data_IF_646926448556
#
_entry.id   IF_646926448556
#
_cell.length_a   1.000
_cell.length_b   1.000
_cell.length_c   1.000
_cell.angle_alpha   90.00
_cell.angle_beta   90.00
_cell.angle_gamma   90.00
#
_symmetry.space_group_name_H-M   'P 1'
#
loop_
_entity.id
_entity.type
_entity.pdbx_description
1 polymer ?
#
# COMPACT_ATOMS: atom_id res chain seq x y z
N UNK A 1 3.93 -12.90 -17.25
CA UNK A 1 5.56 -12.37 -16.93
C UNK A 1 5.84 -10.99 -16.88
N UNK A 2 5.19 -9.99 -17.74
CA UNK A 2 5.04 -8.29 -17.36
C UNK A 2 4.79 -8.24 -16.04
N UNK A 3 3.23 -8.74 -15.75
CA UNK A 3 2.41 -8.28 -14.63
C UNK A 3 3.13 -9.13 -13.38
N UNK A 4 3.64 -10.38 -13.51
CA UNK A 4 4.55 -10.83 -12.75
C UNK A 4 5.51 -9.93 -11.85
N UNK A 5 6.38 -9.34 -12.86
CA UNK A 5 7.82 -8.21 -12.56
C UNK A 5 7.41 -7.41 -12.17
N UNK A 6 5.88 -6.55 -12.33
CA UNK A 6 4.74 -5.64 -11.80
C UNK A 6 4.84 -5.91 -10.20
N UNK A 7 4.07 -7.03 -10.06
CA UNK A 7 3.85 -7.49 -8.99
C UNK A 7 4.98 -7.71 -7.79
N UNK A 8 5.92 -8.42 -8.44
CA UNK A 8 7.35 -8.35 -7.28
C UNK A 8 8.17 -7.07 -6.86
N UNK A 9 7.62 -5.92 -7.56
CA UNK A 9 8.01 -4.47 -7.39
C UNK A 9 7.21 -3.99 -6.27
N UNK A 10 5.71 -4.48 -6.35
CA UNK A 10 5.06 -3.84 -5.08
C UNK A 10 5.47 -4.69 -4.10
N UNK A 11 5.86 -5.82 -3.88
CA UNK A 11 6.36 -7.15 -2.87
C UNK A 11 7.14 -6.67 -2.21
N UNK A 12 8.73 -5.69 -3.11
CA UNK A 12 9.43 -5.49 -2.87
C UNK A 12 9.71 -3.82 -1.80
N UNK A 13 8.46 -3.17 -2.62
CA UNK A 13 8.20 -1.86 -1.90
C UNK A 13 7.63 -1.95 -0.67
N UNK A 14 6.74 -3.20 -0.18
CA UNK A 14 6.30 -3.52 1.26
C UNK A 14 7.25 -4.06 1.60
N UNK A 15 8.22 -5.04 1.01
CA UNK A 15 9.71 -5.31 2.11
C UNK A 15 10.45 -4.20 2.65
N UNK A 16 10.59 -3.35 1.80
CA UNK A 16 11.37 -1.86 1.83
C UNK A 16 10.69 -1.41 3.01
N UNK A 17 9.61 -1.31 3.28
CA UNK A 17 8.88 -0.31 4.02
C UNK A 17 8.19 -1.37 5.30
N UNK A 18 8.33 -2.43 5.89
CA UNK A 18 7.67 -3.06 6.73
C UNK A 18 8.96 -4.05 7.41
N UNK A 19 9.79 -4.24 6.57
CA UNK A 19 11.43 -4.79 6.74
C UNK A 19 12.03 -4.25 7.02
N UNK A 20 12.59 -3.36 6.46
CA UNK A 20 14.09 -2.61 5.74
C UNK A 20 13.81 -1.29 6.80
N UNK A 21 12.55 -0.89 7.10
CA UNK A 21 11.90 0.55 7.31
C UNK A 21 12.49 1.98 6.94
N UNK A 22 12.29 1.74 5.36
CA UNK A 22 12.80 2.64 4.29
C UNK A 22 11.16 2.62 3.22
N UNK A 23 11.34 3.86 2.86
CA UNK A 23 10.38 4.58 1.50
C UNK A 23 11.88 5.27 0.51
N UNK A 24 11.41 4.40 -0.42
CA UNK A 24 12.67 4.41 -1.81
C UNK A 24 12.47 6.15 -1.80
N UNK A 25 11.19 7.17 -2.19
CA UNK A 25 11.52 8.27 -2.45
C UNK A 25 11.89 8.78 -4.10
N UNK A 26 12.29 7.67 -4.50
CA UNK A 26 12.91 8.52 -5.52
C UNK A 26 12.35 6.95 -6.54
N UNK A 27 11.48 5.99 -6.24
CA UNK A 27 11.45 4.72 -7.38
C UNK A 27 10.87 5.31 -8.41
N UNK A 28 11.35 4.50 -9.21
CA UNK A 28 10.98 5.15 -11.16
C UNK A 28 11.68 3.32 -11.60
N UNK A 29 11.63 3.02 -13.09
CA UNK A 29 12.11 2.39 -13.82
C UNK A 29 13.64 1.80 -14.03
N UNK A 30 14.14 3.24 -13.42
CA UNK A 30 15.81 3.69 -13.82
C UNK A 30 15.87 2.85 -12.47
N UNK A 31 15.87 3.00 -11.26
CA UNK A 31 16.06 2.56 -10.33
C UNK A 31 15.59 0.76 -9.86
N UNK A 32 15.28 0.11 -10.89
CA UNK A 32 15.21 -1.02 -10.88
C UNK A 32 16.04 -1.93 -12.38
N UNK A 33 16.80 -3.20 -11.52
CA UNK A 33 17.28 -3.91 -12.33
C UNK A 33 16.39 -5.34 -12.13
N UNK A 34 16.45 -5.74 -13.44
CA UNK A 34 15.58 -7.51 -13.58
C UNK A 34 17.60 -8.46 -14.34
N UNK A 35 17.88 -9.36 -13.07
CA UNK A 35 18.68 -10.09 -13.27
C UNK A 35 18.12 -11.32 -14.10
N UNK A 36 18.96 -12.44 -14.67
CA UNK A 36 18.85 -12.87 -15.15
C UNK A 36 17.65 -13.95 -14.81
N UNK A 37 17.43 -14.29 -13.79
CA UNK A 37 16.12 -15.64 -12.89
C UNK A 37 14.91 -15.07 -12.96
N UNK A 38 14.79 -13.63 -13.61
CA UNK A 38 13.67 -13.09 -13.30
C UNK A 38 13.39 -12.05 -12.14
N UNK A 39 14.05 -12.42 -11.58
CA UNK A 39 14.32 -11.55 -9.99
C UNK A 39 14.58 -9.93 -10.18
N UNK A 40 13.80 -9.30 -9.95
CA UNK A 40 13.92 -7.61 -9.39
C UNK A 40 14.60 -7.45 -8.18
N UNK A 41 15.70 -6.40 -8.63
CA UNK A 41 16.48 -5.32 -7.73
C UNK A 41 16.04 -4.16 -8.09
N UNK A 42 15.49 -3.70 -6.43
CA UNK A 42 15.48 -1.72 -6.11
C UNK A 42 17.00 -1.70 -5.95
N UNK A 43 17.10 -0.62 -6.48
CA UNK A 43 18.50 0.01 -6.64
C UNK A 43 18.52 1.69 -6.12
N UNK A 44 19.71 2.20 -5.87
CA UNK A 44 19.72 3.88 -5.65
C UNK A 44 18.70 3.98 -4.71
N UNK A 45 19.08 3.43 -3.11
CA UNK A 45 18.58 4.17 -1.60
C UNK A 45 18.84 5.20 -1.30
N UNK A 46 19.75 6.20 -2.17
CA UNK A 46 20.22 7.33 -1.68
C UNK A 46 19.17 8.44 -1.05
N UNK A 47 18.17 8.34 -1.21
CA UNK A 47 17.24 9.55 -1.09
C UNK A 47 16.05 8.71 -0.34
N UNK A 48 16.38 7.54 -0.06
CA UNK A 48 15.23 6.86 0.94
C UNK A 48 15.22 7.36 2.20
N UNK A 49 14.10 7.35 3.03
CA UNK A 49 13.50 8.11 4.05
C UNK A 49 13.50 6.94 4.83
N UNK A 50 13.05 7.04 6.21
CA UNK A 50 12.62 6.12 7.43
C UNK A 50 11.29 6.47 7.00
N UNK A 51 9.64 5.51 7.60
CA UNK A 51 8.57 5.72 7.42
C UNK A 51 8.08 6.66 8.31
N UNK A 52 8.68 7.35 9.60
CA UNK A 52 8.46 8.15 10.92
C UNK A 52 8.68 9.67 10.12
N UNK A 53 9.50 9.63 8.93
CA UNK A 53 9.71 11.12 8.17
C UNK A 53 8.95 11.75 7.51
N UNK A 54 8.35 13.56 7.91
CA UNK A 54 7.29 13.69 7.82
C UNK A 54 6.59 14.00 6.28
N UNK A 55 7.37 13.78 5.31
CA UNK A 55 7.14 13.32 4.31
C UNK A 55 6.89 11.65 3.62
N UNK A 56 7.23 10.90 4.32
CA UNK A 56 7.30 9.55 4.18
C UNK A 56 6.41 8.84 3.46
N UNK A 57 5.30 9.20 3.42
CA UNK A 57 3.91 8.63 3.06
C UNK A 57 3.62 9.53 1.69
N UNK A 58 3.93 10.81 1.57
CA UNK A 58 3.87 11.61 0.12
C UNK A 58 4.59 11.27 -1.15
N UNK A 59 6.02 10.57 -0.46
CA UNK A 59 7.30 9.64 -1.28
C UNK A 59 6.68 8.98 -1.44
N UNK A 60 6.07 7.64 -0.63
CA UNK A 60 5.52 6.55 -1.22
C UNK A 60 4.33 6.52 -2.18
N UNK A 61 3.88 7.79 -2.34
CA UNK A 61 2.77 7.73 -2.88
C UNK A 61 2.98 8.26 -4.27
N UNK A 62 3.83 9.23 -4.07
CA UNK A 62 5.07 9.40 -5.21
C UNK A 62 5.36 7.92 -5.87
N UNK A 63 6.11 7.39 -5.05
CA UNK A 63 7.03 5.84 -6.00
C UNK A 63 5.65 5.14 -6.34
N UNK A 64 4.72 4.95 -5.41
CA UNK A 64 3.40 4.12 -6.15
C UNK A 64 3.05 4.76 -7.43
N UNK A 65 2.85 6.07 -7.91
CA UNK A 65 2.69 6.32 -8.80
C UNK A 65 3.19 6.39 -10.05
N UNK A 66 4.50 6.35 -10.18
CA UNK A 66 5.62 6.17 -11.20
C UNK A 66 5.47 5.17 -11.66
N UNK A 67 5.83 4.41 -10.78
CA UNK A 67 5.24 2.62 -11.21
C UNK A 67 4.35 2.29 -11.75
N UNK A 68 2.88 2.61 -11.40
CA UNK A 68 1.79 2.54 -11.71
C UNK A 68 2.21 3.45 -13.64
N UNK A 69 2.29 4.45 -13.42
CA UNK A 69 2.67 5.19 -14.97
C UNK A 69 3.44 4.47 -15.84
N UNK A 70 4.21 3.86 -15.44
CA UNK A 70 5.57 3.29 -16.42
C UNK A 70 4.71 1.85 -16.95
N UNK A 71 4.17 1.05 -15.67
CA UNK A 71 3.48 -0.27 -16.64
C UNK A 71 2.38 0.28 -16.81
N UNK A 72 1.77 1.19 -17.15
CA UNK A 72 -0.06 1.24 -17.50
C UNK A 72 0.27 1.94 -18.66
N UNK A 73 1.58 2.75 -19.02
CA UNK A 73 1.70 3.91 -20.32
C UNK A 73 2.76 3.30 -20.89
N UNK A 74 3.79 2.65 -20.29
CA UNK A 74 4.69 1.88 -21.27
C UNK A 74 4.90 0.43 -21.63
N UNK A 75 4.13 -0.37 -21.05
CA UNK A 75 4.07 -1.59 -21.14
C UNK A 75 2.75 -1.90 -21.15
N UNK A 76 1.79 -0.90 -20.99
CA UNK A 76 0.41 -1.07 -20.92
C UNK A 76 -0.64 -2.43 -21.21
N UNK A 77 -0.28 -2.63 -19.47
CA UNK A 77 -0.73 -3.92 -18.86
C UNK A 77 -1.87 -3.04 -17.85
N UNK A 78 -2.72 -3.57 -17.35
CA UNK A 78 -3.53 -2.84 -16.36
C UNK A 78 -2.64 -2.55 -14.91
N UNK A 79 -3.30 -2.55 -14.24
CA UNK A 79 -2.33 -1.95 -12.66
C UNK A 79 -3.35 -1.41 -11.98
N UNK A 80 -3.30 -1.64 -10.46
CA UNK A 80 -3.96 -1.90 -9.25
C UNK A 80 -4.04 -0.31 -9.01
N UNK A 81 -5.18 0.18 -8.52
CA UNK A 81 -5.36 1.18 -7.81
C UNK A 81 -4.27 1.50 -6.63
N UNK A 82 -3.86 2.44 -6.90
CA UNK A 82 -2.96 2.92 -6.08
C UNK A 82 -3.26 3.15 -4.34
N UNK A 83 -4.28 3.57 -4.09
CA UNK A 83 -4.88 3.26 -2.71
C UNK A 83 -4.59 2.08 -2.57
N UNK A 84 -4.70 1.14 -3.27
CA UNK A 84 -5.12 -0.43 -2.79
C UNK A 84 -3.45 -0.88 -2.66
N UNK A 85 -2.97 -0.21 -3.25
CA UNK A 85 -1.22 -0.43 -3.31
C UNK A 85 -0.77 0.20 -2.09
N UNK A 86 -0.95 1.41 -2.06
CA UNK A 86 -0.23 2.02 -0.31
C UNK A 86 -0.55 1.27 1.04
N UNK A 87 -2.07 0.88 0.62
CA UNK A 87 -3.01 -0.20 2.04
C UNK A 87 -1.94 -1.63 1.85
N UNK A 88 -1.69 -1.93 1.13
CA UNK A 88 -0.56 -3.24 0.82
C UNK A 88 0.68 -3.15 1.49
N UNK A 89 1.27 -1.55 1.17
CA UNK A 89 2.40 -1.44 1.57
C UNK A 89 2.53 -1.48 3.09
N UNK A 90 1.66 0.00 3.50
CA UNK A 90 1.68 0.24 5.12
C UNK A 90 0.79 -0.82 6.24
N UNK A 91 -0.08 -1.55 5.58
CA UNK A 91 -0.88 -2.16 6.44
C UNK A 91 0.08 -3.36 7.33
N UNK A 92 -0.39 -4.02 8.38
CA UNK A 92 -0.09 -4.88 9.25
C UNK A 92 -0.29 -6.21 8.34
N UNK A 93 0.20 -7.07 8.55
CA UNK A 93 -0.16 -8.45 7.78
C UNK A 93 -1.19 -9.15 8.12
N UNK A 94 -1.65 -8.66 9.24
CA UNK A 94 -2.98 -9.56 9.91
C UNK A 94 -4.00 -8.95 9.26
N UNK A 95 -4.35 -7.16 8.75
CA UNK A 95 -5.07 -6.63 8.02
C UNK A 95 -5.13 -7.57 6.58
N UNK A 96 -4.04 -7.12 6.04
CA UNK A 96 -4.02 -7.76 4.84
C UNK A 96 -4.73 -9.26 4.65
N UNK A 97 -4.40 -9.86 5.22
CA UNK A 97 -4.89 -11.20 5.45
C UNK A 97 -6.22 -11.38 5.25
N UNK A 98 -7.01 -10.80 6.23
CA UNK A 98 -8.22 -10.29 6.32
C UNK A 98 -9.23 -9.69 4.96
N UNK A 99 -8.23 -8.23 4.71
CA UNK A 99 -8.81 -7.72 3.49
C UNK A 99 -8.36 -8.45 2.04
N UNK A 100 -7.35 -9.10 1.87
CA UNK A 100 -6.86 -9.68 0.80
C UNK A 100 -6.45 -10.73 0.44
N UNK A 101 -7.27 -11.77 1.41
CA UNK A 101 -6.62 -12.87 1.55
C UNK A 101 -7.79 -13.76 0.67
N UNK A 102 -7.44 -14.56 0.08
CA UNK A 102 -8.74 -15.54 -0.70
C UNK A 102 -9.88 -15.96 0.60
N UNK A 103 -11.27 -15.96 0.09
CA UNK A 103 -11.98 -17.18 0.90
C UNK A 103 -12.19 -18.56 1.31
N UNK A 104 -10.91 -19.09 0.86
CA UNK A 104 -10.12 -20.25 0.98
C UNK A 104 -8.91 -20.06 1.85
N UNK A 105 -8.15 -18.86 1.71
CA UNK A 105 -7.30 -18.64 3.27
C UNK A 105 -7.86 -19.03 4.76
N UNK A 106 -6.75 -19.46 5.79
CA UNK A 106 -7.13 -19.78 6.48
C UNK A 106 -8.27 -19.55 7.37
N UNK A 107 -9.23 -20.19 6.88
CA UNK A 107 -10.43 -20.00 8.24
C UNK A 107 -10.41 -20.42 9.15
N UNK A 108 -9.33 -21.53 9.28
CA UNK A 108 -9.36 -22.12 10.14
C UNK A 108 -7.90 -22.45 10.76
N UNK A 109 -7.11 -21.40 10.84
CA UNK A 109 -5.83 -20.92 11.84
C UNK A 109 -6.49 -20.95 12.71
N UNK A 110 -6.44 -21.91 13.62
CA UNK A 110 -6.89 -21.94 15.62
C UNK A 110 -5.74 -20.43 15.51
N UNK A 111 -6.76 -19.56 16.82
CA UNK A 111 -6.08 -18.13 17.31
C UNK A 111 -4.87 -18.83 17.83
N UNK A 112 -4.21 -19.84 18.36
CA UNK A 112 -2.86 -20.09 19.00
C UNK A 112 -2.29 -20.63 17.45
N UNK A 113 -2.59 -20.51 16.25
CA UNK A 113 -1.34 -21.18 15.35
C UNK A 113 -1.42 -19.85 14.33
N UNK A 114 -2.19 -18.55 14.66
CA UNK A 114 -1.67 -17.67 13.69
C UNK A 114 -0.65 -16.57 13.80
N UNK A 115 0.41 -16.35 15.59
CA UNK A 115 1.44 -15.62 15.88
C UNK A 115 2.77 -16.35 14.77
N UNK A 116 2.61 -17.88 14.44
CA UNK A 116 3.56 -18.65 13.67
C UNK A 116 3.18 -18.78 12.68
N UNK A 117 2.14 -18.41 11.79
CA UNK A 117 1.74 -18.11 10.80
C UNK A 117 2.44 -17.13 10.11
N UNK A 118 1.53 -15.98 10.62
CA UNK A 118 2.25 -14.89 10.88
C UNK A 118 3.62 -14.55 10.32
N UNK A 119 4.77 -14.83 11.44
CA UNK A 119 6.16 -15.15 11.46
C UNK A 119 6.56 -15.81 10.13
N UNK A 120 5.71 -16.60 9.39
CA UNK A 120 6.66 -17.59 8.59
C UNK A 120 6.49 -16.98 7.20
N UNK A 121 5.34 -16.13 7.35
CA UNK A 121 4.25 -15.58 5.84
C UNK A 121 4.51 -13.98 5.63
N UNK A 122 4.61 -13.84 7.31
CA UNK A 122 4.38 -12.18 6.55
C UNK A 122 5.82 -11.21 5.84
N UNK A 123 6.69 -12.15 5.48
CA UNK A 123 7.72 -11.42 4.70
C UNK A 123 8.36 -12.43 3.64
N UNK A 124 6.96 -13.55 3.43
CA UNK A 124 7.40 -14.61 2.66
C UNK A 124 7.00 -14.43 1.14
N UNK A 125 7.94 -13.97 0.45
CA UNK A 125 7.64 -13.38 -1.02
C UNK A 125 6.08 -14.16 -1.87
N UNK A 126 6.06 -15.47 -2.15
CA UNK A 126 4.90 -16.28 -2.21
C UNK A 126 3.74 -15.93 -1.83
N UNK A 127 3.98 -15.97 -0.86
CA UNK A 127 2.77 -15.73 0.38
C UNK A 127 2.17 -13.64 0.07
N UNK A 128 2.93 -13.09 -0.51
CA UNK A 128 3.33 -11.66 -0.14
C UNK A 128 2.63 -11.53 -2.11
N UNK A 129 2.90 -12.59 -3.00
CA UNK A 129 2.46 -12.46 -4.37
C UNK A 129 1.02 -12.94 -4.45
N UNK A 130 0.69 -13.93 -3.32
CA UNK A 130 -0.73 -14.19 -3.54
C UNK A 130 -1.11 -12.88 -3.33
N UNK A 131 -1.10 -12.26 -1.77
CA UNK A 131 -2.45 -11.02 -1.70
C UNK A 131 -2.21 -9.83 -2.66
N UNK A 132 -1.29 -9.49 -2.82
CA UNK A 132 -1.35 -8.61 -4.25
C UNK A 132 -1.62 -8.74 -5.47
N UNK A 133 -2.05 -10.23 -5.65
CA UNK A 133 -2.61 -10.67 -6.95
C UNK A 133 -4.24 -10.00 -6.21
N UNK A 134 -4.75 -10.04 -5.07
CA UNK A 134 -6.37 -9.88 -5.01
C UNK A 134 -6.42 -8.41 -4.96
N UNK A 135 -5.51 -7.71 -5.10
CA UNK A 135 -5.54 -6.11 -4.82
C UNK A 135 -6.82 -5.84 -6.24
N UNK A 136 -7.64 -4.61 -6.11
CA UNK A 136 -8.53 -3.88 -6.98
C UNK A 136 -7.31 -3.69 -8.57
N UNK A 137 -7.94 -4.01 -9.78
CA UNK A 137 -7.15 -3.50 -10.87
C UNK A 137 -7.82 -2.03 -11.43
N UNK A 138 -7.48 -1.41 -11.72
CA UNK A 138 -8.07 0.30 -12.05
C UNK A 138 -8.37 -0.33 -13.83
N UNK A 139 -9.77 -0.06 -14.01
CA UNK A 139 -10.39 -0.34 -15.02
C UNK A 139 -11.00 0.34 -16.01
N UNK A 140 -11.23 1.55 -15.23
CA UNK A 140 -12.17 2.90 -15.89
C UNK A 140 -11.81 4.03 -15.09
N UNK A 141 -12.66 5.10 -15.86
CA UNK A 141 -12.24 6.32 -15.53
C UNK A 141 -13.05 6.78 -14.16
N UNK A 142 -13.52 5.86 -13.61
CA UNK A 142 -14.29 5.96 -12.41
C UNK A 142 -13.07 5.59 -11.01
N UNK A 143 -12.04 4.74 -11.30
CA UNK A 143 -11.14 4.45 -10.64
C UNK A 143 -9.76 5.70 -10.98
N UNK A 144 -9.58 5.91 -11.99
CA UNK A 144 -8.63 7.34 -12.40
C UNK A 144 -9.22 8.08 -11.16
N UNK A 145 -10.35 8.38 -11.31
CA UNK A 145 -10.73 9.86 -10.47
C UNK A 145 -10.41 9.27 -8.75
N UNK A 146 -10.43 7.95 -8.72
CA UNK A 146 -10.02 7.82 -7.36
C UNK A 146 -8.89 7.70 -6.99
N UNK A 147 -8.16 7.49 -7.50
CA UNK A 147 -6.06 7.59 -7.62
C UNK A 147 -6.18 8.83 -7.55
N UNK A 148 -6.55 10.19 -8.56
CA UNK A 148 -6.34 11.47 -8.80
C UNK A 148 -6.84 11.72 -6.98
N UNK A 149 -7.85 11.63 -6.30
CA UNK A 149 -8.85 11.64 -4.96
C UNK A 149 -7.65 11.51 -4.06
N UNK A 150 -7.33 10.19 -4.02
CA UNK A 150 -6.73 9.95 -2.92
C UNK A 150 -4.79 10.31 -3.51
N UNK A 151 -4.39 11.32 -4.17
CA UNK A 151 -3.23 11.84 -4.54
C UNK A 151 -3.52 12.66 -3.68
N UNK A 152 -4.69 13.66 -3.87
CA UNK A 152 -4.78 15.16 -3.28
C UNK A 152 -5.38 14.68 -1.81
N UNK A 153 -5.51 13.51 -1.31
CA UNK A 153 -5.81 13.58 -0.09
C UNK A 153 -4.73 13.66 1.29
N UNK A 154 -4.92 15.07 1.93
CA UNK A 154 -3.87 15.05 3.16
C UNK A 154 -3.68 14.13 4.37
N UNK A 155 -2.60 13.58 4.10
CA UNK A 155 -2.64 12.19 4.91
C UNK A 155 -1.88 12.71 6.29
N UNK A 156 -3.30 12.75 7.23
CA UNK A 156 -2.44 12.73 8.95
C UNK A 156 -1.59 11.61 9.34
N UNK A 157 -0.31 12.67 10.15
CA UNK A 157 0.84 11.94 10.05
C UNK A 157 0.93 11.97 11.55
N UNK A 158 0.53 13.02 12.29
CA UNK A 158 0.82 13.06 13.84
C UNK A 158 -0.28 13.78 14.46
N UNK A 159 -0.26 13.77 15.94
CA UNK A 159 -1.40 13.63 16.43
C UNK A 159 -1.48 15.81 16.34
N UNK A 160 -0.36 16.18 15.99
CA UNK A 160 -0.39 18.04 15.66
C UNK A 160 -1.20 18.22 14.11
N UNK A 161 -1.35 17.23 13.40
CA UNK A 161 -2.25 17.49 12.37
C UNK A 161 -3.95 17.21 12.46
N UNK A 162 -3.65 16.73 13.50
CA UNK A 162 -5.39 16.94 14.03
C UNK A 162 -5.98 18.40 14.25
N UNK A 163 -7.06 18.43 13.77
CA UNK A 163 -8.12 19.53 14.42
C UNK A 163 -8.71 19.21 15.75
N UNK A 164 -9.26 20.03 16.34
CA UNK A 164 -9.87 20.23 17.46
C UNK A 164 -11.23 18.94 17.50
N UNK A 165 -11.64 18.88 15.85
CA UNK A 165 -13.05 17.97 15.97
C UNK A 165 -12.57 16.49 15.71
N UNK A 166 -11.39 16.13 15.33
CA UNK A 166 -10.87 14.73 15.04
C UNK A 166 -10.42 14.74 16.01
N UNK A 167 -9.85 15.13 17.47
CA UNK A 167 -10.09 14.80 18.56
C UNK A 167 -10.90 14.43 19.65
N UNK A 168 -12.36 15.06 19.22
CA UNK A 168 -13.52 14.57 19.97
C UNK A 168 -14.01 13.57 18.89
N UNK A 169 -13.68 13.11 18.04
CA UNK A 169 -14.07 12.47 17.48
C UNK A 169 -13.15 10.52 17.87
N UNK A 170 -12.02 10.91 18.02
CA UNK A 170 -11.58 9.97 18.64
C UNK A 170 -11.51 9.68 19.83
N UNK A 171 -12.38 10.85 20.96
CA UNK A 171 -12.42 10.27 21.75
C UNK A 171 -13.70 9.60 22.07
N UNK A 172 -14.38 9.76 21.16
CA UNK A 172 -16.02 9.22 20.95
C UNK A 172 -15.76 7.73 20.35
N UNK A 173 -14.59 7.18 20.23
CA UNK A 173 -14.47 5.79 19.30
C UNK A 173 -14.80 5.83 17.95
N UNK A 174 -15.24 6.90 17.13
CA UNK A 174 -15.74 7.38 15.80
C UNK A 174 -14.73 6.91 14.80
N UNK A 175 -13.37 7.79 15.05
CA UNK A 175 -12.39 7.34 14.08
C UNK A 175 -10.95 6.52 15.20
N UNK A 176 -10.71 5.77 13.93
CA UNK A 176 -9.65 5.19 14.00
C UNK A 176 -8.35 5.96 13.20
N UNK A 177 -7.77 6.38 14.17
CA UNK A 177 -6.63 7.34 13.34
C UNK A 177 -5.66 6.45 12.03
N UNK A 178 -5.74 5.42 12.29
CA UNK A 178 -4.98 4.49 11.00
C UNK A 178 -5.89 4.52 9.84
N UNK A 179 -7.36 4.32 10.78
CA UNK A 179 -8.19 4.25 8.98
C UNK A 179 -8.84 5.25 8.67
N UNK A 180 -8.67 6.60 8.94
CA UNK A 180 -8.77 7.39 8.66
C UNK A 180 -7.81 7.83 7.60
N UNK A 181 -6.99 7.46 7.79
CA UNK A 181 -5.65 7.62 6.63
C UNK A 181 -5.95 7.20 5.00
N UNK A 182 -7.37 6.43 5.00
CA UNK A 182 -7.98 5.74 3.97
C UNK A 182 -9.51 5.54 4.06
N UNK A 183 -10.40 6.48 4.90
CA UNK A 183 -11.29 6.71 4.64
C UNK A 183 -11.97 7.48 3.77
N UNK A 184 -13.16 6.58 3.23
CA UNK A 184 -14.21 7.16 2.02
C UNK A 184 -14.42 7.81 2.20
N UNK A 185 -14.49 9.05 1.43
CA UNK A 185 -15.13 10.67 1.01
C UNK A 185 -16.96 10.22 0.97
N UNK A 186 -16.96 9.39 1.11
CA UNK A 186 -19.01 8.82 0.75
C UNK A 186 -19.39 9.28 2.31
N UNK A 187 -18.98 9.23 3.20
CA UNK A 187 -19.37 9.71 4.38
C UNK A 187 -19.66 11.15 4.97
N UNK A 188 -18.55 12.07 4.50
CA UNK A 188 -18.84 13.26 4.27
C UNK A 188 -19.31 14.23 3.78
N UNK A 189 -20.20 13.80 2.64
CA UNK A 189 -21.03 13.94 1.43
C UNK A 189 -22.55 14.09 2.36
N UNK A 190 -22.98 13.57 3.63
CA UNK A 190 -24.38 13.55 4.14
C UNK A 190 -24.20 13.96 5.11
N UNK A 191 -23.15 15.21 5.57
CA UNK A 191 -23.40 15.72 6.74
C UNK A 191 -23.10 17.31 6.63
N UNK A 192 -23.56 17.72 5.20
CA UNK A 192 -23.78 19.30 4.73
C UNK A 192 -24.68 19.42 3.87
N UNK A 193 -25.73 19.10 4.32
CA UNK A 193 -27.20 19.01 3.85
C UNK A 193 -28.15 19.61 5.14
#
# INVERSE_FOLDING_TARGET
QIFDIYQQILVNMRLMYQKCRLVHADLSEYNLIMYKDGEIYIIDVSQSVEPNHPMALDFLRMDIKNINDYFQKKKKIDVFLEKEIFKFVIEDFDVLVKDFGDSEGPKEVEKDNFSDYKKENQYNAEGLMKLVGNLKLKLDEEDEKQDEIFRNLHLMRDLNSLEEQDFKRFREGKIDVFKTMVVDHRANKQEIA
#
